data_IF_786244487621
#
_entry.id   IF_786244487621
#
_cell.length_a   1.000
_cell.length_b   1.000
_cell.length_c   1.000
_cell.angle_alpha   90.00
_cell.angle_beta   90.00
_cell.angle_gamma   90.00
#
_symmetry.space_group_name_H-M   'P 1'
#
loop_
_entity.id
_entity.type
_entity.pdbx_description
1 polymer ?
#
# COMPACT_ATOMS: atom_id res chain seq x y z
N UNK A 1 8.83 8.85 -16.68
CA UNK A 1 9.71 7.71 -16.27
C UNK A 1 8.77 7.05 -15.31
N UNK A 2 8.55 5.21 -15.51
CA UNK A 2 7.76 4.23 -14.52
C UNK A 2 8.73 4.46 -13.38
N UNK A 3 7.81 5.36 -11.92
CA UNK A 3 8.83 5.18 -10.95
C UNK A 3 7.87 3.66 -10.09
N UNK A 4 8.77 3.43 -9.66
CA UNK A 4 8.26 1.67 -8.44
C UNK A 4 7.65 2.90 -7.65
N UNK A 5 6.04 2.46 -7.49
CA UNK A 5 5.18 3.14 -6.16
C UNK A 5 5.50 2.19 -4.90
N UNK A 6 5.97 1.15 -4.68
CA UNK A 6 6.92 0.72 -2.98
C UNK A 6 7.90 1.59 -3.35
N UNK A 7 8.62 1.75 -4.14
CA UNK A 7 10.05 2.37 -3.85
C UNK A 7 9.77 4.03 -3.25
N UNK A 8 9.03 4.55 -3.51
CA UNK A 8 8.75 5.98 -3.37
C UNK A 8 8.12 6.11 -2.03
N UNK A 9 7.27 4.82 -1.31
CA UNK A 9 6.63 4.61 0.11
C UNK A 9 7.96 4.59 0.43
N UNK A 10 8.88 3.68 0.22
CA UNK A 10 9.95 3.82 1.55
C UNK A 10 11.00 4.86 1.30
N UNK A 11 11.35 5.39 -0.17
CA UNK A 11 12.36 6.26 -0.17
C UNK A 11 11.79 7.69 0.36
N UNK A 12 10.71 7.74 -0.36
CA UNK A 12 9.83 9.76 -0.23
C UNK A 12 9.52 9.43 1.16
N UNK A 13 8.44 8.62 1.20
CA UNK A 13 7.96 8.97 2.89
C UNK A 13 8.54 8.07 3.94
N UNK A 14 9.64 7.31 3.86
CA UNK A 14 10.28 6.73 5.28
C UNK A 14 9.40 5.46 5.90
N UNK A 15 8.49 5.18 4.91
CA UNK A 15 7.55 3.81 5.48
C UNK A 15 8.61 2.60 5.33
N UNK A 16 7.91 2.37 6.24
CA UNK A 16 8.37 -0.03 6.16
C UNK A 16 7.79 -0.40 5.02
N UNK A 17 7.19 -0.79 4.30
CA UNK A 17 6.24 -1.23 3.49
C UNK A 17 6.29 -3.14 3.45
N UNK A 18 5.32 -3.87 4.45
CA UNK A 18 5.58 -5.58 3.99
C UNK A 18 4.31 -6.19 3.22
N UNK A 19 4.87 -6.62 2.10
CA UNK A 19 4.07 -6.99 1.19
C UNK A 19 3.41 -8.61 1.79
N UNK A 20 2.25 -8.79 1.90
CA UNK A 20 1.86 -10.09 2.82
C UNK A 20 0.85 -10.97 1.93
N UNK A 21 0.39 -10.14 0.83
CA UNK A 21 -0.09 -11.21 0.14
C UNK A 21 0.33 -10.11 -1.54
N UNK A 22 0.10 -10.83 -2.69
CA UNK A 22 0.01 -10.15 -3.77
C UNK A 22 -0.52 -11.79 -5.17
N UNK A 23 -1.02 -10.85 -5.20
CA UNK A 23 -1.89 -11.20 -6.23
C UNK A 23 -1.51 -10.77 -8.18
N UNK A 24 -0.79 -11.47 -8.71
CA UNK A 24 -0.58 -10.74 -9.79
C UNK A 24 -0.79 -12.13 -11.17
N UNK A 25 -1.51 -11.68 -11.73
CA UNK A 25 -2.19 -12.89 -12.70
C UNK A 25 -1.36 -12.36 -13.93
N UNK A 26 -0.31 -13.36 -15.01
CA UNK A 26 0.26 -13.02 -16.04
C UNK A 26 -0.86 -12.51 -16.97
N UNK A 27 -1.53 -11.80 -17.85
CA UNK A 27 -1.93 -11.95 -18.77
C UNK A 27 -3.18 -11.95 -18.63
N UNK A 28 -3.84 -11.39 -17.57
CA UNK A 28 -5.40 -11.40 -17.69
C UNK A 28 -5.45 -9.35 -17.34
N UNK A 29 -6.78 -8.97 -18.20
CA UNK A 29 -7.41 -7.59 -17.97
C UNK A 29 -7.68 -7.36 -16.35
N UNK A 30 -7.53 -8.05 -15.64
CA UNK A 30 -7.67 -8.16 -14.24
C UNK A 30 -6.45 -7.70 -13.42
N UNK A 31 -7.57 -6.59 -12.52
CA UNK A 31 -6.39 -5.71 -12.32
C UNK A 31 -5.87 -6.54 -11.03
N UNK A 32 -4.71 -6.35 -10.91
CA UNK A 32 -3.95 -7.06 -9.65
C UNK A 32 -4.14 -6.60 -8.44
N UNK A 33 -3.76 -7.38 -7.16
CA UNK A 33 -3.91 -6.48 -6.11
C UNK A 33 -3.14 -7.16 -5.09
N UNK A 34 -2.51 -6.16 -4.18
CA UNK A 34 -1.31 -5.96 -3.29
C UNK A 34 -2.13 -5.90 -1.71
N UNK A 35 -1.72 -6.55 -1.27
CA UNK A 35 -2.00 -6.90 0.46
C UNK A 35 -0.86 -6.01 1.22
N UNK A 36 -0.66 -4.97 1.46
CA UNK A 36 0.38 -4.22 2.12
C UNK A 36 0.06 -4.06 3.70
N UNK A 37 1.02 -3.86 4.49
CA UNK A 37 1.22 -3.35 5.61
C UNK A 37 2.08 -2.48 5.34
N UNK A 38 1.67 -1.00 6.00
CA UNK A 38 2.38 0.20 5.98
C UNK A 38 3.16 -0.08 7.79
N UNK A 39 4.41 0.18 7.91
CA UNK A 39 4.69 0.46 9.47
C UNK A 39 5.56 2.03 9.31
N UNK A 40 5.10 2.63 10.08
CA UNK A 40 5.98 4.38 10.32
C UNK A 40 5.05 5.01 11.41
N UNK A 41 5.24 6.24 11.00
CA UNK A 41 4.24 7.44 11.87
C UNK A 41 3.20 7.59 11.27
N UNK A 42 2.41 8.26 12.36
CA UNK A 42 1.02 8.26 11.72
C UNK A 42 0.98 9.10 10.74
N UNK A 43 1.88 10.54 11.00
CA UNK A 43 2.04 11.69 9.63
C UNK A 43 2.62 11.15 8.43
N UNK A 44 3.59 9.86 8.11
CA UNK A 44 4.41 9.45 7.03
C UNK A 44 3.38 8.34 7.10
N UNK A 45 2.23 7.93 7.21
CA UNK A 45 1.38 6.77 6.53
C UNK A 45 0.20 7.69 6.10
N UNK A 46 -0.42 8.76 6.86
CA UNK A 46 -0.92 9.61 6.27
C UNK A 46 -0.26 10.27 4.78
N UNK A 47 0.48 10.45 4.56
CA UNK A 47 1.05 10.98 3.79
C UNK A 47 1.36 10.31 2.51
N UNK A 48 2.03 9.07 2.55
CA UNK A 48 2.20 7.89 1.98
C UNK A 48 0.89 7.53 1.29
N UNK A 49 -0.61 7.34 2.58
CA UNK A 49 -1.75 7.19 1.30
C UNK A 49 -2.31 8.07 0.73
N UNK A 50 -2.48 9.43 1.12
CA UNK A 50 -2.73 10.17 0.09
C UNK A 50 -1.90 10.25 -1.05
N UNK A 51 -0.38 10.07 -1.33
CA UNK A 51 0.08 9.78 -2.10
C UNK A 51 -0.48 8.55 -3.16
N UNK A 52 -0.79 7.64 -2.23
CA UNK A 52 -1.43 5.74 -3.11
C UNK A 52 -2.78 6.74 -4.15
N UNK A 53 -3.61 7.38 -3.07
CA UNK A 53 -4.84 7.97 -3.89
C UNK A 53 -4.66 8.76 -5.17
N UNK A 54 -3.59 9.35 -5.13
CA UNK A 54 -3.09 10.65 -6.21
C UNK A 54 -2.44 9.77 -7.10
N UNK A 55 -2.30 8.37 -7.05
CA UNK A 55 -1.89 7.55 -8.51
C UNK A 55 -3.44 6.72 -8.81
N UNK A 56 -4.45 7.48 -8.69
CA UNK A 56 -5.50 6.65 -8.59
C UNK A 56 -5.87 5.30 -7.91
N UNK A 57 -5.20 4.34 -7.42
CA UNK A 57 -5.17 3.30 -6.87
C UNK A 57 -6.19 2.86 -5.95
N UNK A 58 -7.33 2.10 -5.99
CA UNK A 58 -8.24 1.63 -5.37
C UNK A 58 -7.36 1.13 -3.86
N UNK A 59 -7.59 1.85 -2.46
CA UNK A 59 -7.58 1.70 -1.61
C UNK A 59 -8.44 0.75 -0.75
N UNK A 60 -8.31 -1.10 -0.64
CA UNK A 60 -9.09 -1.46 0.25
C UNK A 60 -8.64 -1.79 1.85
N UNK A 61 -8.94 -1.11 2.82
CA UNK A 61 -8.74 -1.59 4.14
C UNK A 61 -9.23 -1.07 5.19
N UNK A 62 -9.04 -1.00 6.66
CA UNK A 62 -9.43 0.21 7.58
C UNK A 62 -7.83 0.50 7.93
N UNK A 63 -7.87 1.32 8.35
CA UNK A 63 -6.72 1.63 9.08
C UNK A 63 -6.58 0.99 11.06
N UNK A 64 -5.68 0.33 10.68
CA UNK A 64 -5.93 -0.67 11.99
C UNK A 64 -4.51 0.25 13.23
N UNK A 65 -5.51 1.24 13.81
CA UNK A 65 -4.83 2.27 14.61
C UNK A 65 -4.92 1.49 16.27
N UNK A 66 -5.69 0.42 16.48
CA UNK A 66 -5.15 -0.84 17.09
C UNK A 66 -5.07 -2.25 16.62
N UNK A 67 -3.85 -2.10 17.03
CA UNK A 67 -3.59 -3.94 16.48
C UNK A 67 -4.45 -5.04 16.46
N UNK A 68 -4.52 -6.06 15.66
CA UNK A 68 -5.49 -7.08 15.24
C UNK A 68 -7.13 -6.99 14.79
N UNK A 69 -7.20 -6.97 13.90
CA UNK A 69 -8.16 -7.89 13.00
C UNK A 69 -8.66 -7.60 11.53
N UNK A 70 -7.57 -8.67 11.07
CA UNK A 70 -8.43 -8.74 9.13
C UNK A 70 -9.51 -10.03 9.43
N UNK A 71 -10.46 -9.20 9.00
CA UNK A 71 -11.90 -10.13 8.65
C UNK A 71 -12.06 -10.44 7.32
N UNK A 72 -12.10 -11.49 7.05
CA UNK A 72 -12.11 -12.13 5.79
C UNK A 72 -13.04 -11.61 5.16
#
# INVERSE_FOLDING_TARGET
MQAPVISQLISGYGLVVNITKAMLQPNTDEEGCFDIELRGTVPQISNGLAYLESLNLRIVGKPNADGDSWFC
#
